data_IF_447333055039
#
_entry.id   IF_447333055039
#
_cell.length_a   1.000
_cell.length_b   1.000
_cell.length_c   1.000
_cell.angle_alpha   90.00
_cell.angle_beta   90.00
_cell.angle_gamma   90.00
#
_symmetry.space_group_name_H-M   'P 1'
#
loop_
_entity.id
_entity.type
_entity.pdbx_description
1 polymer ?
#
# COMPACT_ATOMS: atom_id res chain seq x y z
N UNK A 1 -28.65 41.97 36.05
CA UNK A 1 -27.87 40.44 35.48
C UNK A 1 -26.33 41.33 34.84
N UNK A 2 -25.71 40.86 35.53
CA UNK A 2 -24.13 41.92 34.63
C UNK A 2 -23.81 41.21 33.43
N UNK A 3 -23.34 41.45 32.43
CA UNK A 3 -23.36 41.51 31.11
C UNK A 3 -21.87 40.55 31.07
N UNK A 4 -21.00 40.73 31.89
CA UNK A 4 -20.16 39.61 32.67
C UNK A 4 -20.60 38.21 32.70
N UNK A 5 -21.40 38.01 33.42
CA UNK A 5 -21.81 36.91 33.86
C UNK A 5 -22.59 35.58 32.20
N UNK A 6 -22.92 36.44 31.80
CA UNK A 6 -23.29 35.71 30.40
C UNK A 6 -22.14 35.57 29.15
N UNK A 7 -20.87 36.21 29.43
CA UNK A 7 -19.64 35.96 28.79
C UNK A 7 -19.00 34.72 29.26
N UNK A 8 -19.06 34.65 30.37
CA UNK A 8 -18.44 33.61 31.20
C UNK A 8 -18.74 32.44 30.92
N UNK A 9 -19.95 31.83 30.81
CA UNK A 9 -21.19 30.91 30.51
C UNK A 9 -20.89 30.54 29.25
N UNK A 10 -21.05 31.16 28.47
CA UNK A 10 -20.50 31.04 26.64
C UNK A 10 -19.38 30.81 26.23
N UNK A 11 -17.91 31.19 27.45
CA UNK A 11 -16.97 30.89 27.09
C UNK A 11 -16.45 29.23 28.00
N UNK A 12 -17.39 28.87 28.82
CA UNK A 12 -17.62 27.37 29.40
C UNK A 12 -18.01 26.59 28.58
N UNK A 13 -18.70 26.88 27.41
CA UNK A 13 -19.48 25.84 26.83
C UNK A 13 -18.30 25.64 25.43
N UNK A 14 -17.28 26.57 25.26
CA UNK A 14 -16.19 26.10 24.58
C UNK A 14 -15.12 25.33 25.21
N UNK A 15 -15.15 25.24 26.53
CA UNK A 15 -14.00 24.06 27.08
C UNK A 15 -14.37 23.25 26.47
N UNK A 16 -12.98 22.38 25.67
CA UNK A 16 -12.83 21.18 25.18
C UNK A 16 -13.32 20.02 25.99
N UNK A 17 -14.19 19.36 25.95
CA UNK A 17 -15.10 17.59 26.79
C UNK A 17 -13.72 17.18 26.73
N UNK A 18 -13.58 17.17 28.47
CA UNK A 18 -12.39 16.41 29.19
C UNK A 18 -11.41 15.56 27.63
N UNK A 19 -10.18 15.94 27.18
CA UNK A 19 -9.80 15.51 26.31
C UNK A 19 -8.94 13.91 26.98
N UNK A 20 -9.82 13.09 26.95
CA UNK A 20 -9.29 11.81 27.85
C UNK A 20 -7.68 11.17 27.09
N UNK A 21 -6.38 12.17 28.18
CA UNK A 21 -5.49 11.57 27.67
C UNK A 21 -4.64 10.44 27.62
N UNK A 22 -5.41 9.89 26.13
CA UNK A 22 -4.89 8.46 25.50
C UNK A 22 -3.90 8.75 24.73
N UNK A 23 -3.15 9.88 24.99
CA UNK A 23 -2.21 10.15 24.20
C UNK A 23 -0.78 9.15 23.86
N UNK A 24 -0.57 7.80 25.07
CA UNK A 24 0.35 7.39 24.54
C UNK A 24 0.53 5.83 25.07
N UNK A 25 -0.74 5.42 24.46
CA UNK A 25 -1.48 4.12 25.38
C UNK A 25 -1.21 3.33 24.92
N UNK A 26 -0.64 2.59 23.28
CA UNK A 26 -0.01 1.77 22.49
C UNK A 26 1.66 1.12 22.98
N UNK A 27 2.55 2.05 22.79
CA UNK A 27 3.93 1.74 23.20
C UNK A 27 4.35 1.61 24.22
N UNK A 28 3.53 2.29 24.90
CA UNK A 28 4.12 2.26 26.45
C UNK A 28 3.81 1.37 27.82
N UNK A 29 2.47 0.44 27.12
CA UNK A 29 2.22 -0.81 27.87
C UNK A 29 2.91 -1.89 27.45
N UNK A 30 3.47 -2.06 26.29
CA UNK A 30 4.17 -3.22 25.72
C UNK A 30 5.62 -2.85 25.72
N UNK A 31 6.05 -1.59 26.32
CA UNK A 31 7.72 -1.20 26.15
C UNK A 31 8.45 -1.52 25.14
N UNK A 32 8.27 -1.48 23.75
CA UNK A 32 8.75 -1.65 22.38
C UNK A 32 7.60 -0.50 21.82
N UNK A 33 8.58 0.46 21.90
CA UNK A 33 8.14 1.36 21.27
C UNK A 33 9.27 2.02 20.10
N UNK A 34 8.66 1.35 18.72
CA UNK A 34 9.35 1.65 17.28
C UNK A 34 9.24 3.53 17.09
N UNK A 35 9.45 3.29 15.85
CA UNK A 35 10.14 4.43 14.89
C UNK A 35 8.33 5.21 14.67
N UNK A 36 7.80 4.18 14.40
CA UNK A 36 6.43 4.35 14.35
C UNK A 36 5.43 4.83 15.27
N UNK A 37 5.59 4.39 16.34
CA UNK A 37 4.90 4.89 17.87
C UNK A 37 5.23 6.20 17.72
N UNK A 38 6.30 6.31 17.70
CA UNK A 38 7.27 7.67 18.28
C UNK A 38 6.38 8.93 16.96
N UNK A 39 6.63 8.12 15.80
CA UNK A 39 6.10 9.06 14.81
C UNK A 39 3.99 9.36 14.77
N UNK A 40 3.34 8.63 15.33
CA UNK A 40 1.88 8.52 14.93
C UNK A 40 1.71 9.47 16.21
N UNK A 41 2.53 9.49 17.68
CA UNK A 41 2.45 10.35 18.94
C UNK A 41 2.21 11.45 18.68
N UNK A 42 3.44 11.73 17.66
CA UNK A 42 3.85 13.25 17.21
C UNK A 42 2.70 13.98 16.36
N UNK A 43 2.66 13.21 15.22
CA UNK A 43 1.24 13.45 14.48
C UNK A 43 0.02 13.73 15.13
N UNK A 44 -0.36 12.93 16.21
CA UNK A 44 -1.28 13.30 17.23
C UNK A 44 -0.88 14.54 17.95
N UNK A 45 0.31 14.57 18.57
CA UNK A 45 0.36 15.99 19.33
C UNK A 45 0.17 17.39 18.58
N UNK A 46 1.24 17.26 17.48
CA UNK A 46 0.43 17.83 16.21
C UNK A 46 -0.50 18.90 16.17
N UNK A 47 -1.68 17.62 15.77
CA UNK A 47 -3.00 18.10 15.32
C UNK A 47 -3.78 18.71 16.81
N UNK A 48 -3.45 17.94 17.82
CA UNK A 48 -3.92 19.15 19.30
C UNK A 48 -2.86 20.12 19.57
N UNK A 49 -2.13 19.92 19.14
CA UNK A 49 -1.50 22.12 19.28
C UNK A 49 -1.43 22.61 18.52
N UNK A 50 -1.56 22.20 17.17
CA UNK A 50 -2.33 23.73 16.08
C UNK A 50 -3.54 23.37 16.11
N UNK A 51 -4.78 22.55 16.46
CA UNK A 51 -6.23 22.74 16.67
C UNK A 51 -6.64 23.80 17.86
N UNK A 52 -5.61 23.59 19.24
CA UNK A 52 -5.60 24.24 20.19
C UNK A 52 -5.24 25.65 19.88
N UNK A 53 -4.31 25.96 19.46
CA UNK A 53 -3.61 26.97 19.15
C UNK A 53 -4.10 28.01 18.03
N UNK A 54 -4.85 27.30 17.44
CA UNK A 54 -5.66 28.49 15.94
C UNK A 54 -6.92 28.48 17.01
N UNK A 55 -7.40 28.10 18.14
CA UNK A 55 -8.81 27.84 18.52
C UNK A 55 -8.48 29.24 20.03
N UNK A 56 -7.41 29.10 20.41
CA UNK A 56 -6.82 29.98 21.24
C UNK A 56 -6.80 31.69 21.04
N UNK A 57 -5.97 31.11 19.45
CA UNK A 57 -5.67 32.51 18.66
C UNK A 57 -7.04 33.24 18.21
N UNK A 58 -7.80 32.83 17.57
CA UNK A 58 -9.58 33.02 17.68
C UNK A 58 -10.38 33.68 18.78
N UNK A 59 -10.35 33.01 19.65
CA UNK A 59 -10.54 33.65 21.01
C UNK A 59 -10.45 35.32 21.20
N UNK A 60 -8.52 35.01 21.43
CA UNK A 60 -8.31 37.06 21.55
C UNK A 60 -8.08 37.47 20.35
N UNK A 61 -8.14 36.98 19.00
CA UNK A 61 -8.51 37.91 18.01
C UNK A 61 -10.11 38.42 18.25
N UNK A 62 -11.01 37.87 18.43
CA UNK A 62 -12.62 37.83 18.78
C UNK A 62 -12.81 38.97 20.15
N UNK A 63 -11.80 38.93 20.71
CA UNK A 63 -11.88 39.89 21.91
C UNK A 63 -11.26 41.31 21.77
N UNK A 64 -10.09 40.96 21.01
CA UNK A 64 -8.99 42.44 20.61
C UNK A 64 -9.92 43.04 19.47
N UNK A 65 -11.03 42.56 18.62
CA UNK A 65 -11.60 42.85 17.73
C UNK A 65 -12.45 44.05 18.34
N UNK A 66 -13.54 43.28 19.52
CA UNK A 66 -14.12 43.86 20.32
C UNK A 66 -14.09 45.08 21.31
N UNK A 67 -12.94 44.73 21.74
CA UNK A 67 -12.54 46.28 21.80
C UNK A 67 -11.68 46.85 21.18
N UNK A 68 -11.35 47.00 19.89
CA UNK A 68 -11.37 47.54 19.14
C UNK A 68 -12.77 48.53 18.30
N UNK A 69 -13.77 48.02 18.16
CA UNK A 69 -14.74 48.35 17.60
C UNK A 69 -15.54 48.67 18.69
N UNK A 70 -15.10 48.70 20.10
CA UNK A 70 -16.15 49.52 21.38
C UNK A 70 -15.25 50.97 21.96
N UNK A 71 -14.15 50.90 21.28
CA UNK A 71 -12.73 52.19 21.95
C UNK A 71 -13.09 53.42 21.31
N UNK A 72 -14.29 53.82 20.73
CA UNK A 72 -15.36 55.41 20.61
C UNK A 72 -14.26 56.20 20.01
N UNK A 73 -12.85 55.78 19.54
CA UNK A 73 -11.88 56.43 19.21
C UNK A 73 -10.95 57.17 19.86
N UNK A 74 -10.51 56.59 21.21
CA UNK A 74 -9.50 56.40 22.12
C UNK A 74 -8.29 55.54 21.65
N UNK A 75 -7.41 56.02 21.27
CA UNK A 75 -5.98 56.00 20.37
C UNK A 75 -4.77 54.74 21.30
N UNK A 76 -5.04 55.20 22.45
CA UNK A 76 -4.45 53.81 23.09
C UNK A 76 -5.27 52.39 23.01
N UNK A 77 -6.49 52.25 23.20
CA UNK A 77 -6.99 51.15 23.12
C UNK A 77 -7.06 50.78 22.03
N UNK A 78 -6.99 51.47 20.51
CA UNK A 78 -7.21 51.32 19.36
C UNK A 78 -5.71 50.16 18.92
N UNK A 79 -4.93 51.25 19.40
CA UNK A 79 -3.26 50.58 19.64
C UNK A 79 -3.19 49.06 19.96
N UNK A 80 -3.92 49.00 21.20
CA UNK A 80 -3.71 47.99 22.14
C UNK A 80 -4.23 46.50 21.48
N UNK A 81 -5.34 46.92 20.77
CA UNK A 81 -6.12 46.11 20.10
C UNK A 81 -5.55 45.41 18.89
N UNK A 82 -4.89 46.18 18.22
CA UNK A 82 -3.88 46.25 16.94
C UNK A 82 -2.84 45.16 17.21
N UNK A 83 -2.14 45.63 18.48
CA UNK A 83 -0.94 44.80 19.07
C UNK A 83 -1.49 43.43 19.20
N UNK A 84 -2.46 43.16 19.98
CA UNK A 84 -2.90 42.37 20.63
C UNK A 84 -3.99 40.81 19.28
N UNK A 85 -4.12 41.58 18.32
CA UNK A 85 -4.66 40.88 16.48
C UNK A 85 -3.24 40.60 16.36
N UNK A 86 -2.23 41.19 16.31
CA UNK A 86 -0.96 41.08 15.80
C UNK A 86 -0.20 40.09 16.18
N UNK A 87 0.06 40.26 17.67
CA UNK A 87 0.62 39.22 18.51
C UNK A 87 -0.04 37.78 18.23
N UNK A 88 -1.47 37.68 18.07
CA UNK A 88 -1.85 36.57 18.20
C UNK A 88 -1.66 35.60 16.90
N UNK A 89 -1.98 36.60 15.55
CA UNK A 89 -1.38 36.17 14.37
C UNK A 89 0.20 35.65 14.02
N UNK A 90 1.10 36.30 15.02
CA UNK A 90 3.02 35.66 14.72
C UNK A 90 2.61 34.80 15.93
N UNK A 91 1.94 34.44 16.85
CA UNK A 91 1.96 33.18 17.38
C UNK A 91 1.76 31.93 16.73
N UNK A 92 0.40 32.39 15.78
CA UNK A 92 -0.01 31.10 15.09
C UNK A 92 0.72 30.64 13.67
N UNK A 93 1.87 31.90 13.38
CA UNK A 93 2.76 31.55 12.15
C UNK A 93 3.92 31.07 13.14
N UNK A 94 4.26 31.40 14.43
CA UNK A 94 5.53 30.89 15.09
C UNK A 94 5.42 28.83 15.32
N UNK A 95 4.28 28.85 15.46
CA UNK A 95 3.31 27.20 15.84
C UNK A 95 3.77 26.76 14.89
N UNK A 96 3.09 27.03 13.26
CA UNK A 96 3.56 26.40 11.98
C UNK A 96 4.88 26.32 11.41
N UNK A 97 5.35 27.34 11.61
CA UNK A 97 6.94 27.42 11.40
C UNK A 97 8.09 26.36 12.27
N UNK A 98 7.40 25.86 13.44
CA UNK A 98 8.10 24.96 14.36
C UNK A 98 7.82 23.71 13.57
N UNK A 99 6.47 23.64 13.71
CA UNK A 99 5.87 22.16 12.92
C UNK A 99 6.47 22.30 11.19
N UNK A 100 6.53 22.73 10.68
CA UNK A 100 7.33 22.84 9.09
C UNK A 100 8.57 22.24 9.51
N UNK A 101 9.83 22.95 10.41
CA UNK A 101 10.81 22.57 10.47
C UNK A 101 11.22 21.20 11.39
N UNK A 102 10.01 21.13 12.38
CA UNK A 102 10.15 19.15 12.41
C UNK A 102 9.99 18.16 11.59
N UNK A 103 8.99 18.78 10.63
CA UNK A 103 8.69 18.06 9.45
C UNK A 103 9.75 17.81 8.44
N UNK A 104 10.67 18.94 8.31
CA UNK A 104 11.93 19.41 7.22
C UNK A 104 12.69 18.07 8.03
N UNK A 105 13.11 18.30 9.06
CA UNK A 105 13.91 17.53 9.68
C UNK A 105 13.67 15.74 9.67
N UNK A 106 12.44 15.21 9.97
CA UNK A 106 11.96 14.23 9.83
C UNK A 106 12.02 13.70 8.24
N UNK A 107 11.71 14.38 7.59
CA UNK A 107 12.05 14.19 5.60
C UNK A 107 13.68 13.92 5.73
N UNK A 108 14.22 14.86 5.86
CA UNK A 108 15.88 14.67 5.70
C UNK A 108 16.60 13.87 6.36
N UNK A 109 15.90 13.40 7.63
CA UNK A 109 16.45 11.90 7.97
C UNK A 109 15.65 10.47 7.72
N UNK A 110 14.74 10.94 8.09
CA UNK A 110 13.88 9.59 7.58
C UNK A 110 13.30 8.99 6.24
N UNK A 111 14.09 9.50 5.82
CA UNK A 111 14.00 8.93 3.94
C UNK A 111 14.98 8.08 3.45
N UNK A 112 15.20 6.91 3.90
CA UNK A 112 16.52 6.30 2.87
C UNK A 112 16.30 6.21 1.45
N UNK A 113 17.27 6.62 0.84
CA UNK A 113 17.14 7.14 -0.54
C UNK A 113 17.16 5.79 -1.47
N UNK A 114 16.22 4.92 -1.21
CA UNK A 114 15.84 3.72 -2.09
C UNK A 114 14.44 3.74 -1.98
N UNK A 115 13.28 4.50 -1.24
CA UNK A 115 11.97 4.48 -1.23
C UNK A 115 11.45 5.60 -2.40
N UNK A 116 12.13 6.15 -2.97
CA UNK A 116 11.79 7.09 -4.17
C UNK A 116 11.85 6.21 -5.68
N UNK A 117 10.86 5.48 -4.94
CA UNK A 117 9.93 4.81 -6.54
C UNK A 117 8.58 5.27 -6.97
N UNK A 118 8.63 6.35 -7.36
CA UNK A 118 7.35 6.99 -8.06
C UNK A 118 6.16 5.58 -8.63
N UNK A 119 5.78 5.50 -8.13
CA UNK A 119 4.68 3.94 -8.71
C UNK A 119 3.55 4.85 -9.83
N UNK A 120 4.46 5.13 -10.98
CA UNK A 120 3.16 5.22 -11.89
C UNK A 120 2.46 4.62 -12.13
N UNK A 121 1.17 4.64 -12.17
CA UNK A 121 0.23 4.02 -12.22
C UNK A 121 0.62 4.27 -14.00
N UNK A 122 -0.15 2.84 -14.35
CA UNK A 122 0.30 2.89 -15.64
C UNK A 122 -1.15 2.74 -16.17
N UNK A 123 -2.38 2.81 -16.01
CA UNK A 123 -3.83 2.68 -16.26
C UNK A 123 -3.96 4.08 -16.39
N UNK A 124 -3.61 5.47 -15.06
CA UNK A 124 -3.74 6.31 -15.36
C UNK A 124 -2.50 7.50 -16.19
N UNK A 125 -3.50 7.67 -17.77
CA UNK A 125 -2.90 8.82 -18.43
C UNK A 125 -3.55 10.34 -17.55
N UNK A 126 -3.66 10.47 -16.31
CA UNK A 126 -3.63 11.36 -15.76
C UNK A 126 -3.32 11.30 -14.37
N UNK A 127 -2.00 12.57 -14.47
CA UNK A 127 -1.27 12.75 -13.51
C UNK A 127 -2.64 12.88 -12.05
N UNK A 128 -2.41 11.99 -11.29
CA UNK A 128 -3.10 12.60 -9.69
C UNK A 128 -2.66 13.23 -8.80
N UNK A 129 -2.69 14.13 -9.28
CA UNK A 129 -2.15 15.64 -8.22
C UNK A 129 -3.22 15.87 -7.63
N UNK A 130 -3.60 15.31 -6.59
CA UNK A 130 -4.53 15.70 -5.34
C UNK A 130 -3.75 16.50 -4.40
N UNK A 131 -3.61 17.63 -5.20
CA UNK A 131 -2.80 18.64 -4.47
C UNK A 131 -3.36 20.18 -3.81
N UNK A 132 -4.41 19.46 -3.29
CA UNK A 132 -5.47 19.92 -2.35
C UNK A 132 -5.46 19.71 -0.84
N UNK A 133 -5.24 18.48 -1.04
CA UNK A 133 -4.64 17.93 0.43
C UNK A 133 -3.73 18.26 1.37
N UNK A 134 -3.71 17.59 2.75
CA UNK A 134 -2.69 17.55 3.82
C UNK A 134 -1.50 17.19 3.04
N UNK A 135 -1.86 16.14 2.47
CA UNK A 135 -0.53 15.20 1.40
C UNK A 135 0.61 16.19 0.38
N UNK A 136 -0.27 17.26 -0.27
CA UNK A 136 0.08 18.07 -0.69
C UNK A 136 1.00 19.24 -0.15
N UNK A 137 0.27 19.54 0.87
CA UNK A 137 1.41 20.58 1.82
C UNK A 137 2.30 20.11 2.99
N UNK A 138 2.29 18.16 2.91
CA UNK A 138 3.59 17.73 3.28
C UNK A 138 4.84 17.31 2.32
N UNK A 139 4.75 17.67 1.26
CA UNK A 139 5.45 17.70 -0.14
C UNK A 139 5.09 15.68 -0.42
N UNK A 140 4.19 15.48 -0.27
CA UNK A 140 3.92 14.21 -1.47
C UNK A 140 3.68 13.22 -0.40
N UNK A 141 4.81 13.00 -0.06
CA UNK A 141 4.86 12.14 1.09
C UNK A 141 4.07 12.12 1.81
N UNK A 142 3.12 11.00 2.45
CA UNK A 142 2.41 10.79 4.15
C UNK A 142 3.21 10.27 4.58
N UNK A 143 2.66 11.10 5.94
CA UNK A 143 4.11 10.50 7.25
C UNK A 143 4.02 8.60 7.38
N UNK A 144 2.56 8.27 6.81
CA UNK A 144 2.47 6.51 7.13
C UNK A 144 3.14 5.60 6.11
N UNK A 145 3.65 6.74 4.93
CA UNK A 145 4.90 6.03 4.49
C UNK A 145 6.38 5.85 4.62
N UNK A 146 6.44 6.34 6.45
CA UNK A 146 7.69 6.71 7.03
C UNK A 146 7.69 4.72 7.83
N UNK A 147 6.33 3.61 7.68
CA UNK A 147 5.85 2.75 8.45
C UNK A 147 6.05 1.77 7.68
N UNK A 148 6.50 0.78 7.59
CA UNK A 148 6.49 -0.78 7.38
C UNK A 148 4.87 -1.00 7.60
N UNK A 149 4.71 -1.46 6.65
CA UNK A 149 3.10 -2.16 6.49
C UNK A 149 2.54 -3.07 7.71
N UNK A 150 3.77 -3.66 7.87
CA UNK A 150 3.22 -4.88 9.13
C UNK A 150 3.33 -4.19 10.43
N UNK A 151 4.34 -3.02 10.53
CA UNK A 151 3.93 -2.49 11.75
C UNK A 151 2.67 -1.51 11.66
N UNK A 152 1.78 -0.99 10.91
CA UNK A 152 0.55 -0.55 10.89
C UNK A 152 -0.24 -1.70 11.40
N UNK A 153 -0.20 -2.45 10.50
CA UNK A 153 -1.13 -4.14 10.97
C UNK A 153 -1.35 -4.42 12.56
N UNK A 154 0.24 -4.40 12.80
CA UNK A 154 -0.01 -5.24 14.44
C UNK A 154 -0.18 -4.14 15.47
N UNK A 155 -0.25 -2.47 15.21
CA UNK A 155 -0.83 -1.61 16.00
C UNK A 155 -2.04 -1.88 15.89
N UNK A 156 -2.94 -1.79 14.97
CA UNK A 156 -4.46 -1.51 14.80
C UNK A 156 -5.36 -2.79 15.55
N UNK A 157 -4.46 -3.94 16.01
CA UNK A 157 -5.02 -5.18 16.61
C UNK A 157 -4.95 -4.95 17.86
N UNK A 158 -4.37 -4.10 18.61
CA UNK A 158 -4.26 -3.75 20.39
C UNK A 158 -5.22 -3.61 21.07
N UNK A 159 -6.25 -3.65 21.53
CA UNK A 159 -7.14 -3.65 22.45
C UNK A 159 -7.34 -2.62 23.04
N UNK A 160 -7.93 -1.63 22.41
CA UNK A 160 -7.84 -0.12 23.02
C UNK A 160 -7.34 0.99 21.86
N UNK A 161 -7.08 0.45 20.85
CA UNK A 161 -6.88 1.38 19.64
C UNK A 161 -8.08 1.80 18.85
N UNK A 162 -8.20 3.16 18.97
CA UNK A 162 -9.13 4.01 18.33
C UNK A 162 -9.15 3.36 16.74
N UNK A 163 -9.94 2.18 16.71
CA UNK A 163 -9.88 1.41 15.32
C UNK A 163 -10.70 3.14 14.26
N UNK A 164 -9.85 3.28 14.02
CA UNK A 164 -10.51 4.74 13.05
C UNK A 164 -10.73 3.82 11.81
N UNK A 165 -12.37 3.85 11.88
CA UNK A 165 -13.06 2.92 10.58
C UNK A 165 -12.85 3.08 9.28
N UNK A 166 -12.60 4.43 9.33
CA UNK A 166 -12.27 4.66 8.02
C UNK A 166 -10.91 4.87 7.58
N UNK A 167 -10.02 4.71 8.33
CA UNK A 167 -8.45 4.65 7.57
C UNK A 167 -8.16 2.84 7.29
N UNK A 168 -8.66 1.94 8.07
CA UNK A 168 -8.14 0.76 7.82
C UNK A 168 -8.94 0.30 6.13
N UNK A 169 -10.19 0.62 5.76
CA UNK A 169 -10.39 0.42 4.43
C UNK A 169 -9.60 1.53 3.65
N UNK A 170 -9.10 2.90 3.67
CA UNK A 170 -9.01 3.46 2.85
C UNK A 170 -7.32 3.52 2.36
N UNK A 171 -6.91 2.30 3.08
CA UNK A 171 -5.40 1.86 2.73
C UNK A 171 -4.64 0.66 2.79
N UNK A 172 -5.68 0.04 2.79
CA UNK A 172 -5.58 -1.61 3.35
C UNK A 172 -5.77 -2.59 1.20
N UNK A 173 -7.40 -2.70 1.17
CA UNK A 173 -7.95 -2.78 0.12
C UNK A 173 -7.99 -4.27 -0.11
N UNK A 174 -7.79 -5.33 0.96
CA UNK A 174 -7.21 -6.84 1.30
C UNK A 174 -8.34 -7.57 2.28
N UNK A 175 -8.84 -7.34 1.68
CA UNK A 175 -10.56 -8.02 2.22
C UNK A 175 -11.07 -7.99 3.59
N UNK A 176 -10.40 -6.99 3.92
CA UNK A 176 -10.12 -6.68 5.44
C UNK A 176 -12.11 -6.27 6.15
N UNK A 177 -12.48 -6.55 6.85
CA UNK A 177 -13.79 -6.55 7.92
C UNK A 177 -14.14 -4.82 8.25
N UNK A 178 -14.94 -3.86 7.46
CA UNK A 178 -15.21 -2.30 7.64
C UNK A 178 -16.02 -2.89 8.99
N UNK A 179 -15.29 -2.00 10.06
CA UNK A 179 -15.89 -2.02 11.50
C UNK A 179 -17.52 -1.99 12.01
N UNK A 180 -17.91 -0.93 11.08
CA UNK A 180 -19.11 0.02 11.10
C UNK A 180 -20.20 -1.34 11.05
N UNK A 181 -20.26 -2.12 9.76
CA UNK A 181 -21.25 -3.17 9.59
C UNK A 181 -20.72 -4.53 9.51
N UNK A 182 -21.45 -5.36 9.98
CA UNK A 182 -20.64 -6.72 9.60
C UNK A 182 -20.76 -7.68 8.46
N UNK A 183 -21.14 -6.86 7.55
CA UNK A 183 -21.27 -7.01 5.88
C UNK A 183 -20.66 -6.91 4.83
N UNK A 184 -19.19 -5.78 5.69
CA UNK A 184 -19.06 -4.94 4.52
C UNK A 184 -17.63 -5.31 4.42
N UNK A 185 -16.60 -5.59 3.50
CA UNK A 185 -15.58 -6.03 3.22
C UNK A 185 -15.15 -4.69 2.20
N UNK A 186 -13.91 -4.08 2.82
CA UNK A 186 -12.65 -3.30 2.15
C UNK A 186 -11.81 -3.73 0.51
N UNK A 187 -12.73 -3.23 -0.52
CA UNK A 187 -11.80 -3.50 -1.75
C UNK A 187 -11.04 -1.69 -2.24
N UNK A 188 -10.27 -2.00 -2.08
CA UNK A 188 -9.08 -1.24 -3.03
C UNK A 188 -9.68 0.70 -2.56
N UNK A 189 -9.58 0.39 -0.98
CA UNK A 189 -9.84 1.96 -0.31
C UNK A 189 -11.31 2.04 -0.43
N UNK A 190 -11.93 0.97 -0.66
CA UNK A 190 -13.51 1.69 -0.44
C UNK A 190 -14.57 0.64 0.66
N UNK A 191 -15.73 0.73 1.27
CA UNK A 191 -16.04 -0.18 2.21
C UNK A 191 -17.30 -1.21 1.11
N UNK A 192 -17.34 -2.30 0.86
CA UNK A 192 -18.53 -2.52 0.07
C UNK A 192 -19.10 -3.75 0.39
N UNK A 193 -20.68 -3.89 0.00
CA UNK A 193 -21.33 -4.60 0.59
C UNK A 193 -21.47 -5.96 -0.09
N UNK A 194 -20.03 -6.41 -0.47
CA UNK A 194 -20.18 -7.63 -1.17
C UNK A 194 -19.07 -7.64 -1.08
N UNK A 195 -18.11 -9.25 -1.13
CA UNK A 195 -16.69 -9.71 -1.31
C UNK A 195 -16.24 -9.10 -2.56
N UNK A 196 -14.92 -8.73 -2.49
CA UNK A 196 -14.15 -7.97 -3.47
C UNK A 196 -14.48 -8.40 -4.79
N UNK A 197 -15.43 -8.60 -5.45
CA UNK A 197 -16.08 -9.13 -6.81
C UNK A 197 -14.99 -8.78 -7.98
N UNK A 198 -13.96 -9.40 -8.65
CA UNK A 198 -12.96 -8.84 -9.28
C UNK A 198 -14.60 -7.84 -10.58
N UNK A 199 -14.09 -6.83 -10.68
CA UNK A 199 -14.90 -5.72 -11.64
C UNK A 199 -15.36 -6.94 -12.82
N UNK A 200 -17.57 -6.88 -12.59
CA UNK A 200 -17.65 -8.01 -13.51
C UNK A 200 -17.49 -7.77 -15.11
N UNK A 201 -16.49 -8.62 -15.85
CA UNK A 201 -16.46 -8.01 -17.28
C UNK A 201 -15.94 -8.99 -18.23
N UNK A 202 -15.52 -10.27 -17.11
CA UNK A 202 -15.21 -11.64 -18.18
C UNK A 202 -16.45 -12.82 -17.30
N UNK A 203 -17.25 -13.36 -17.83
CA UNK A 203 -17.32 -14.09 -16.78
C UNK A 203 -17.03 -15.53 -16.71
N UNK A 204 -16.37 -15.98 -15.73
CA UNK A 204 -15.58 -16.93 -15.50
C UNK A 204 -16.33 -18.72 -15.99
N UNK A 205 -15.38 -19.25 -16.27
CA UNK A 205 -15.77 -20.69 -16.81
C UNK A 205 -16.50 -21.41 -15.41
N UNK A 206 -17.31 -22.31 -15.93
CA UNK A 206 -17.73 -22.97 -14.38
C UNK A 206 -16.88 -23.76 -13.85
N UNK A 207 -16.27 -24.01 -12.46
CA UNK A 207 -15.69 -24.95 -12.56
C UNK A 207 -16.02 -26.83 -12.17
N UNK A 208 -15.27 -27.23 -12.79
CA UNK A 208 -15.51 -28.81 -12.47
C UNK A 208 -14.83 -29.29 -10.80
N UNK A 209 -16.03 -30.14 -10.07
CA UNK A 209 -15.05 -30.15 -8.77
C UNK A 209 -14.13 -31.21 -9.06
N UNK A 210 -13.33 -30.91 -8.25
CA UNK A 210 -11.23 -31.66 -7.65
C UNK A 210 -12.07 -33.12 -7.57
N UNK A 211 -11.68 -33.78 -8.33
CA UNK A 211 -11.51 -35.59 -7.45
C UNK A 211 -10.61 -35.35 -6.46
N UNK A 212 -10.72 -36.00 -5.46
CA UNK A 212 -9.76 -36.06 -4.17
C UNK A 212 -8.91 -37.50 -4.63
N UNK A 213 -7.51 -36.71 -4.13
CA UNK A 213 -6.36 -37.73 -4.00
C UNK A 213 -5.35 -38.52 -4.95
N UNK A 214 -3.95 -37.60 -4.69
CA UNK A 214 -2.67 -39.03 -4.89
C UNK A 214 -1.89 -37.85 -3.90
N UNK A 215 -0.88 -38.11 -3.33
CA UNK A 215 0.50 -37.26 -3.02
C UNK A 215 1.34 -37.80 -3.97
N UNK A 216 1.55 -37.39 -5.32
CA UNK A 216 2.46 -37.78 -5.90
C UNK A 216 3.40 -36.68 -5.92
N UNK A 217 4.89 -37.38 -5.59
CA UNK A 217 6.47 -37.00 -5.91
C UNK A 217 6.50 -36.34 -7.22
N UNK A 218 7.19 -34.83 -7.27
CA UNK A 218 7.62 -34.11 -8.19
C UNK A 218 8.31 -35.74 -8.96
N UNK A 219 7.55 -35.74 -10.35
CA UNK A 219 8.29 -36.75 -11.75
C UNK A 219 7.16 -36.69 -12.44
N UNK A 220 5.40 -36.68 -12.48
CA UNK A 220 4.58 -37.69 -13.37
C UNK A 220 4.30 -35.96 -14.42
N UNK A 221 4.95 -35.87 -15.57
CA UNK A 221 4.28 -35.15 -16.93
C UNK A 221 2.82 -35.34 -17.11
N UNK A 222 2.56 -36.27 -16.82
CA UNK A 222 0.70 -36.46 -17.70
C UNK A 222 -0.12 -36.06 -16.46
N UNK A 223 0.50 -36.12 -15.14
CA UNK A 223 -1.01 -35.53 -14.14
C UNK A 223 -0.49 -34.48 -14.32
N UNK A 224 0.53 -33.43 -14.06
CA UNK A 224 0.30 -32.12 -14.21
C UNK A 224 0.18 -31.36 -15.66
N UNK A 225 0.64 -31.87 -16.40
CA UNK A 225 -0.06 -31.48 -17.60
C UNK A 225 -1.75 -31.54 -17.47
N UNK A 226 -2.21 -32.29 -16.83
CA UNK A 226 -3.98 -32.74 -16.04
C UNK A 226 -4.38 -32.17 -15.31
N UNK A 227 -3.89 -31.27 -14.86
CA UNK A 227 -3.78 -30.43 -13.73
C UNK A 227 -3.92 -28.97 -14.29
N UNK A 228 -3.15 -28.63 -15.06
CA UNK A 228 -2.34 -27.07 -15.85
C UNK A 228 -4.02 -26.98 -16.72
N UNK A 229 -4.96 -28.01 -17.19
CA UNK A 229 -5.96 -27.72 -17.33
C UNK A 229 -6.05 -27.49 -19.19
N UNK A 230 -6.39 -25.95 -19.11
CA UNK A 230 -6.91 -25.11 -20.61
C UNK A 230 -5.88 -24.43 -20.65
N UNK A 231 -4.24 -23.94 -19.45
CA UNK A 231 -3.32 -24.01 -20.17
C UNK A 231 -2.44 -24.31 -21.12
N UNK A 232 -2.34 -23.62 -22.27
CA UNK A 232 -1.44 -23.87 -23.45
C UNK A 232 0.29 -24.71 -22.90
N UNK A 233 0.55 -25.25 -23.50
CA UNK A 233 2.27 -25.64 -23.32
C UNK A 233 2.79 -25.76 -25.14
N UNK A 234 3.25 -25.33 -25.37
CA UNK A 234 3.63 -24.58 -26.60
C UNK A 234 4.71 -25.78 -27.56
N UNK A 235 4.79 -27.05 -26.80
CA UNK A 235 6.35 -27.65 -26.91
C UNK A 235 5.53 -29.19 -26.47
N UNK A 236 5.60 -30.50 -27.39
CA UNK A 236 5.31 -31.84 -27.08
C UNK A 236 6.25 -32.04 -25.67
N UNK A 237 5.55 -33.01 -24.80
CA UNK A 237 6.52 -33.63 -23.34
C UNK A 237 7.57 -33.65 -23.88
N UNK A 238 8.64 -33.85 -22.86
CA UNK A 238 10.36 -34.21 -23.34
C UNK A 238 10.25 -35.64 -22.65
N UNK A 239 11.16 -36.36 -23.40
CA UNK A 239 11.51 -37.75 -23.49
C UNK A 239 12.24 -38.34 -22.65
N UNK A 240 13.35 -37.24 -22.30
CA UNK A 240 14.48 -36.93 -21.34
C UNK A 240 14.61 -35.61 -20.96
N UNK A 241 14.43 -35.21 -19.53
CA UNK A 241 14.39 -33.90 -19.23
C UNK A 241 15.74 -33.48 -19.37
N UNK A 242 16.71 -34.15 -19.30
CA UNK A 242 18.13 -34.09 -19.13
C UNK A 242 18.90 -33.17 -20.73
N UNK A 243 18.29 -34.25 -21.81
CA UNK A 243 19.30 -34.58 -23.16
C UNK A 243 18.41 -34.21 -24.68
N UNK A 244 16.56 -33.96 -24.28
CA UNK A 244 15.67 -33.79 -25.15
C UNK A 244 15.89 -32.38 -25.75
N UNK A 245 16.11 -32.51 -26.89
CA UNK A 245 15.62 -30.84 -27.62
C UNK A 245 14.38 -30.61 -27.77
N UNK A 246 14.22 -29.43 -27.85
CA UNK A 246 12.62 -28.77 -28.42
C UNK A 246 11.58 -29.35 -27.91
N UNK A 247 11.86 -29.30 -26.71
CA UNK A 247 10.61 -29.79 -26.00
C UNK A 247 10.24 -28.99 -24.34
N UNK A 248 9.23 -29.59 -23.98
CA UNK A 248 8.91 -29.12 -22.43
C UNK A 248 8.55 -29.77 -21.49
N UNK A 249 8.91 -29.39 -20.10
CA UNK A 249 8.83 -30.46 -19.33
C UNK A 249 7.75 -29.79 -18.22
N UNK A 250 6.27 -30.50 -17.60
CA UNK A 250 6.23 -29.61 -16.49
C UNK A 250 6.04 -30.54 -15.18
N UNK A 251 7.01 -32.10 -15.58
CA UNK A 251 7.06 -32.93 -14.65
C UNK A 251 8.24 -32.05 -13.21
N UNK A 252 7.36 -32.08 -11.96
CA UNK A 252 7.91 -31.70 -10.86
C UNK A 252 7.68 -30.40 -10.56
N UNK A 253 7.30 -29.20 -11.60
CA UNK A 253 6.47 -28.33 -10.88
C UNK A 253 5.84 -28.35 -9.64
N UNK A 254 5.84 -27.42 -9.05
CA UNK A 254 5.08 -27.48 -7.12
C UNK A 254 4.08 -27.23 -7.62
N UNK A 255 2.82 -27.60 -6.60
CA UNK A 255 1.31 -27.32 -6.59
C UNK A 255 1.39 -26.09 -6.49
N UNK A 256 1.91 -25.27 -5.48
CA UNK A 256 1.88 -23.97 -5.02
C UNK A 256 2.15 -22.96 -6.74
N UNK A 257 3.34 -23.32 -7.88
CA UNK A 257 3.22 -22.99 -8.98
C UNK A 257 2.45 -23.48 -10.01
N UNK A 258 1.66 -24.58 -9.82
CA UNK A 258 0.60 -24.79 -10.57
C UNK A 258 -0.84 -24.39 -10.76
N UNK A 259 -1.01 -23.73 -8.85
CA UNK A 259 -2.00 -23.18 -8.74
C UNK A 259 -2.09 -21.89 -9.20
N UNK A 260 -0.86 -20.90 -9.27
CA UNK A 260 -0.76 -19.48 -9.50
C UNK A 260 -0.82 -19.62 -11.02
N UNK A 261 -0.53 -20.46 -11.88
CA UNK A 261 -0.32 -20.78 -13.28
C UNK A 261 -1.83 -20.70 -13.75
N UNK A 262 -2.83 -21.27 -12.98
CA UNK A 262 -4.41 -21.40 -13.45
C UNK A 262 -4.89 -20.00 -12.57
N UNK A 263 -4.11 -19.47 -11.62
CA UNK A 263 -4.87 -18.18 -11.36
C UNK A 263 -4.31 -17.21 -12.21
N UNK A 264 -3.49 -16.87 -12.81
CA UNK A 264 -2.80 -16.24 -13.65
C UNK A 264 -3.41 -16.13 -14.76
N UNK A 265 -3.81 -17.56 -15.31
CA UNK A 265 -4.66 -17.56 -16.62
C UNK A 265 -5.90 -17.13 -16.63
N UNK A 266 -6.66 -17.57 -15.46
CA UNK A 266 -7.75 -16.61 -15.39
C UNK A 266 -8.10 -15.43 -14.96
N UNK A 267 -7.01 -14.51 -14.82
CA UNK A 267 -7.29 -13.22 -14.80
C UNK A 267 -7.25 -12.75 -16.44
N UNK A 268 -6.09 -13.54 -17.20
CA UNK A 268 -6.01 -13.24 -18.30
C UNK A 268 -7.11 -14.00 -19.32
N UNK A 269 -7.65 -14.79 -18.92
CA UNK A 269 -8.81 -15.39 -19.68
C UNK A 269 -8.06 -16.19 -20.81
N UNK A 270 -7.06 -17.27 -20.35
CA UNK A 270 -6.55 -18.08 -21.48
C UNK A 270 -5.26 -17.62 -21.65
N UNK A 271 -4.30 -16.53 -21.71
CA UNK A 271 -3.53 -15.90 -22.32
C UNK A 271 -2.36 -16.33 -21.64
N UNK A 272 -2.25 -17.39 -20.43
CA UNK A 272 -0.61 -18.37 -20.41
C UNK A 272 -0.24 -19.39 -21.19
N UNK A 273 0.76 -19.42 -21.72
CA UNK A 273 1.37 -20.06 -22.52
C UNK A 273 2.30 -20.89 -22.22
N UNK A 274 2.53 -21.79 -21.36
CA UNK A 274 4.19 -22.50 -21.16
C UNK A 274 4.84 -22.67 -22.12
N UNK A 275 5.85 -21.57 -22.21
CA UNK A 275 7.34 -22.43 -23.40
C UNK A 275 8.53 -22.84 -22.59
N UNK A 276 8.65 -23.02 -21.41
CA UNK A 276 9.29 -23.90 -20.43
C UNK A 276 9.44 -24.02 -19.08
N UNK A 277 10.00 -25.34 -18.86
CA UNK A 277 9.56 -25.45 -17.17
C UNK A 277 11.01 -26.14 -16.76
N UNK A 278 10.64 -27.55 -16.49
CA UNK A 278 11.65 -27.81 -15.65
C UNK A 278 12.60 -29.24 -16.20
N UNK A 279 12.61 -28.76 -17.29
CA UNK A 279 13.90 -29.34 -18.46
C UNK A 279 15.32 -28.71 -17.66
N UNK A 280 16.20 -29.80 -17.92
CA UNK A 280 17.87 -29.56 -17.15
C UNK A 280 18.30 -29.21 -18.41
N UNK A 281 17.96 -29.74 -19.85
CA UNK A 281 18.98 -29.50 -20.72
C UNK A 281 19.65 -28.11 -21.67
N UNK A 282 20.43 -28.35 -22.49
CA UNK A 282 20.97 -27.13 -22.77
C UNK A 282 20.33 -25.95 -23.88
N UNK A 283 18.60 -25.45 -23.26
CA UNK A 283 18.17 -25.35 -24.16
C UNK A 283 18.42 -23.53 -23.85
N UNK A 284 19.39 -23.58 -22.91
CA UNK A 284 20.18 -22.41 -23.44
C UNK A 284 21.71 -22.82 -22.15
N UNK A 285 22.45 -22.56 -23.07
CA UNK A 285 23.56 -22.65 -22.45
C UNK A 285 24.71 -22.04 -20.91
N UNK A 286 23.57 -21.32 -20.37
CA UNK A 286 23.47 -20.74 -19.36
C UNK A 286 22.43 -20.51 -18.27
N UNK A 287 20.80 -21.11 -18.50
CA UNK A 287 19.42 -21.19 -18.13
C UNK A 287 19.61 -21.92 -16.88
N UNK A 288 19.06 -21.89 -15.35
CA UNK A 288 18.34 -22.31 -14.46
C UNK A 288 17.43 -23.13 -13.85
N UNK A 289 17.10 -23.39 -15.53
CA UNK A 289 15.94 -24.42 -15.01
C UNK A 289 15.70 -25.88 -14.39
N UNK A 290 15.30 -26.58 -13.57
CA UNK A 290 15.07 -27.61 -12.83
C UNK A 290 14.36 -27.10 -11.02
N UNK A 291 14.61 -25.94 -11.11
CA UNK A 291 13.34 -25.56 -9.64
C UNK A 291 11.93 -25.95 -9.80
N UNK A 292 11.43 -26.18 -8.86
CA UNK A 292 10.49 -27.03 -8.63
C UNK A 292 9.08 -25.47 -8.81
N UNK A 293 9.77 -24.16 -8.59
CA UNK A 293 9.16 -22.56 -8.91
C UNK A 293 9.33 -21.90 -10.19
N UNK A 294 10.14 -22.55 -11.10
CA UNK A 294 10.83 -21.85 -12.05
C UNK A 294 9.91 -22.02 -13.32
N UNK A 295 9.13 -21.68 -14.23
CA UNK A 295 8.88 -21.95 -15.15
C UNK A 295 8.88 -20.65 -16.40
N UNK A 296 9.14 -20.70 -18.05
CA UNK A 296 8.69 -19.50 -18.46
C UNK A 296 7.28 -19.56 -19.20
N UNK A 297 7.17 -18.24 -19.42
CA UNK A 297 5.69 -17.92 -19.70
C UNK A 297 6.11 -17.30 -21.16
N UNK A 298 5.04 -17.61 -22.43
CA UNK A 298 5.10 -17.07 -23.71
C UNK A 298 4.46 -15.37 -23.37
N UNK A 299 6.14 -14.41 -24.19
CA UNK A 299 6.07 -13.04 -23.80
C UNK A 299 4.95 -12.13 -24.38
N UNK A 300 3.42 -11.97 -23.61
CA UNK A 300 2.20 -11.50 -24.45
C UNK A 300 1.80 -9.75 -22.68
N UNK A 301 1.29 -9.07 -23.69
CA UNK A 301 0.75 -7.89 -22.63
C UNK A 301 0.12 -8.55 -21.32
N UNK A 302 -1.18 -9.24 -22.13
CA UNK A 302 -2.00 -9.84 -21.03
C UNK A 302 -1.46 -11.06 -19.98
N UNK A 303 -0.08 -11.64 -20.54
CA UNK A 303 0.54 -12.59 -19.45
C UNK A 303 0.81 -11.70 -18.08
N UNK A 304 1.78 -10.60 -18.80
CA UNK A 304 2.51 -9.34 -18.09
C UNK A 304 1.64 -8.80 -16.86
N UNK A 305 0.67 -8.71 -17.71
CA UNK A 305 -0.24 -7.92 -16.56
C UNK A 305 -1.14 -8.70 -16.00
N UNK A 306 -1.45 -9.95 -15.95
CA UNK A 306 -1.84 -10.75 -14.86
C UNK A 306 -1.00 -11.10 -13.96
N UNK A 307 0.56 -11.54 -14.76
CA UNK A 307 1.54 -11.93 -13.40
C UNK A 307 1.30 -10.49 -12.27
N UNK A 308 1.37 -9.43 -12.74
CA UNK A 308 1.85 -8.45 -11.84
C UNK A 308 0.25 -8.05 -11.05
N UNK A 309 -1.34 -8.24 -11.82
CA UNK A 309 -2.54 -8.09 -10.91
C UNK A 309 -2.08 -8.99 -9.92
N UNK A 310 -1.43 -10.39 -9.70
CA UNK A 310 -0.95 -11.17 -8.74
C UNK A 310 0.15 -11.05 -7.66
N UNK A 311 0.49 -9.65 -8.24
CA UNK A 311 1.76 -9.20 -6.96
C UNK A 311 3.13 -9.33 -7.49
N UNK A 312 3.15 -10.17 -8.92
CA UNK A 312 4.51 -10.84 -9.04
C UNK A 312 5.05 -8.78 -9.01
N UNK A 313 6.58 -9.19 -8.90
CA UNK A 313 7.31 -7.87 -9.10
C UNK A 313 8.15 -8.08 -10.43
N UNK A 314 8.50 -7.12 -11.71
CA UNK A 314 9.31 -6.88 -13.19
C UNK A 314 10.47 -7.26 -12.30
N UNK A 315 11.19 -7.62 -12.74
CA UNK A 315 12.95 -7.74 -12.56
C UNK A 315 13.40 -6.75 -14.22
N UNK A 316 14.26 -6.03 -14.03
CA UNK A 316 15.02 -5.73 -15.15
C UNK A 316 16.20 -6.44 -15.44
N UNK A 317 16.85 -7.46 -14.16
CA UNK A 317 18.17 -7.92 -14.83
C UNK A 317 18.09 -9.27 -13.87
N UNK A 318 18.74 -9.96 -13.41
CA UNK A 318 18.91 -11.39 -12.80
C UNK A 318 19.64 -10.92 -12.03
N UNK A 319 19.75 -10.14 -11.23
CA UNK A 319 20.37 -9.69 -9.68
C UNK A 319 20.77 -10.64 -9.05
N UNK A 320 22.03 -11.10 -8.90
CA UNK A 320 23.15 -12.01 -7.65
C UNK A 320 22.25 -11.70 -6.36
N UNK A 321 21.74 -11.97 -5.63
CA UNK A 321 20.95 -11.16 -4.40
C UNK A 321 19.28 -11.08 -4.08
N UNK A 322 18.54 -11.13 -5.13
CA UNK A 322 17.08 -11.66 -4.58
C UNK A 322 16.96 -12.68 -4.26
N UNK A 323 16.54 -12.52 -2.52
CA UNK A 323 16.11 -13.82 -1.81
C UNK A 323 15.71 -14.82 -3.06
N UNK A 324 15.95 -16.15 -3.09
CA UNK A 324 15.42 -17.18 -3.13
C UNK A 324 14.12 -17.20 -2.27
N UNK A 325 12.92 -17.17 -3.42
CA UNK A 325 11.56 -17.46 -2.91
C UNK A 325 10.61 -15.87 -2.76
N UNK A 326 11.12 -14.93 -3.42
CA UNK A 326 10.38 -13.39 -4.22
C UNK A 326 9.32 -14.50 -4.97
N UNK A 327 8.45 -13.90 -5.36
CA UNK A 327 7.44 -13.34 -6.37
C UNK A 327 7.56 -12.79 -7.38
N UNK A 328 8.48 -13.18 -8.36
CA UNK A 328 8.31 -12.09 -9.70
C UNK A 328 8.75 -12.70 -11.10
N UNK A 329 8.97 -11.94 -12.14
CA UNK A 329 9.49 -12.00 -13.09
C UNK A 329 10.11 -10.96 -13.83
N UNK A 330 10.88 -11.71 -14.89
CA UNK A 330 11.67 -10.99 -16.10
C UNK A 330 11.34 -11.02 -17.62
N UNK A 331 11.30 -10.32 -18.11
CA UNK A 331 11.47 -10.69 -19.58
C UNK A 331 12.79 -10.99 -20.41
N UNK A 332 13.08 -12.29 -20.50
CA UNK A 332 14.19 -13.02 -21.29
C UNK A 332 14.15 -13.58 -23.00
N UNK A 333 15.44 -13.47 -22.89
CA UNK A 333 15.90 -14.27 -24.18
C UNK A 333 16.76 -15.12 -23.85
N UNK A 334 17.16 -16.23 -24.17
CA UNK A 334 18.37 -16.94 -24.22
C UNK A 334 19.31 -16.84 -23.23
N UNK A 335 18.09 -16.79 -21.54
CA UNK A 335 18.93 -16.62 -20.37
C UNK A 335 19.58 -15.54 -20.17
N UNK A 336 19.19 -14.10 -21.32
CA UNK A 336 19.65 -13.29 -20.85
C UNK A 336 18.31 -12.15 -20.75
N UNK A 337 18.48 -11.05 -19.71
CA UNK A 337 17.28 -10.57 -19.34
C UNK A 337 17.44 -9.09 -20.06
N UNK A 338 16.42 -8.87 -20.98
CA UNK A 338 16.24 -7.71 -21.99
C UNK A 338 14.94 -6.84 -21.50
N UNK A 339 14.54 -5.77 -22.43
CA UNK A 339 13.49 -5.56 -22.85
C UNK A 339 12.36 -6.01 -23.07
N UNK A 340 11.44 -6.67 -22.10
CA UNK A 340 9.90 -6.91 -22.79
C UNK A 340 9.28 -6.93 -24.33
N UNK A 341 9.68 -5.86 -24.68
CA UNK A 341 9.47 -5.79 -26.33
C UNK A 341 10.14 -6.78 -27.23
N UNK A 342 11.34 -7.04 -27.01
CA UNK A 342 12.21 -8.01 -27.76
C UNK A 342 12.49 -9.50 -27.14
N UNK A 343 11.91 -9.14 -25.80
CA UNK A 343 11.97 -10.69 -25.70
C UNK A 343 11.40 -11.75 -25.69
N UNK A 344 11.48 -12.63 -25.72
CA UNK A 344 11.05 -14.46 -26.32
C UNK A 344 10.21 -14.75 -25.42
N UNK A 345 10.30 -14.93 -24.31
CA UNK A 345 9.61 -15.22 -23.00
C UNK A 345 9.77 -14.44 -21.64
N UNK A 346 8.75 -14.81 -21.03
CA UNK A 346 9.17 -14.55 -19.40
C UNK A 346 9.19 -15.38 -18.57
N UNK A 347 10.34 -15.05 -17.60
CA UNK A 347 10.86 -15.89 -16.90
C UNK A 347 10.69 -16.02 -15.72
N UNK A 348 9.49 -16.59 -14.90
CA UNK A 348 9.03 -16.33 -13.81
C UNK A 348 9.32 -17.30 -12.50
N UNK A 349 9.08 -16.71 -11.39
CA UNK A 349 9.13 -17.71 -10.32
C UNK A 349 8.42 -17.28 -9.30
N UNK A 350 7.83 -18.29 -8.89
CA UNK A 350 6.32 -18.45 -7.91
C UNK A 350 6.83 -18.56 -6.56
#
# INVERSE_FOLDING_TARGET
MNRFSAIALMLLSFVPQTAHAEFLRACTVSGNCGVCDIAATAVTLGKWLITGSAALALVVIVWASTVFATSAGNPEKIQEAKKQILGAVFGVGIVFAAFYLVLWIVMAFANPSSQFRYSEDPAAGKKVTDAAGLRGFLGGAAWWDLCSEADLRTNSDNPGSVKNETADCKFWGDDTSCSDKSNKVCCSGVCQDAPCVPSAGVAAPTRIPAAPGVPGAAGDEAATRSQLGTIEINKSPCPDINTSLNCTSVAGLSQSTINKLIEADGICGGCIIITGGTERGPHAENTTHGRPNVVDIGNSQDARTALEQMGLVRMTSFQSGYAMGSNWFICDTAGQAVSCSTASHLHVEF
#
